data_IF_317123628340
#
_entry.id   IF_317123628340
#
_cell.length_a   1.000
_cell.length_b   1.000
_cell.length_c   1.000
_cell.angle_alpha   90.00
_cell.angle_beta   90.00
_cell.angle_gamma   90.00
#
_symmetry.space_group_name_H-M   'P 1'
#
loop_
_entity.id
_entity.type
_entity.pdbx_description
1 polymer ?
#
# COMPACT_ATOMS: atom_id res chain seq x y z
N UNK A 1 22.20 -55.60 54.97
CA UNK A 1 22.42 -54.44 54.07
C UNK A 1 22.22 -54.43 52.57
N UNK A 2 21.14 -55.33 52.12
CA UNK A 2 20.74 -55.69 51.11
C UNK A 2 19.70 -54.98 50.09
N UNK A 3 18.62 -54.55 51.64
CA UNK A 3 17.47 -54.00 50.96
C UNK A 3 17.81 -52.41 51.16
N UNK A 4 18.72 -52.03 52.12
CA UNK A 4 19.14 -50.37 51.33
C UNK A 4 19.98 -50.41 49.93
N UNK A 5 20.58 -51.38 49.87
CA UNK A 5 21.26 -51.30 48.24
C UNK A 5 19.98 -51.34 46.99
N UNK A 6 18.61 -52.47 47.68
CA UNK A 6 17.76 -52.80 46.63
C UNK A 6 16.87 -51.18 46.25
N UNK A 7 16.78 -50.78 47.25
CA UNK A 7 16.59 -49.68 47.62
C UNK A 7 16.47 -48.52 46.48
N UNK A 8 18.07 -48.13 46.50
CA UNK A 8 18.92 -47.01 45.91
C UNK A 8 18.82 -47.49 44.86
N UNK A 9 19.11 -48.96 44.37
CA UNK A 9 18.92 -49.25 42.51
C UNK A 9 17.60 -49.16 42.04
N UNK A 10 16.68 -48.75 42.77
CA UNK A 10 15.18 -48.51 42.20
C UNK A 10 15.71 -46.85 42.16
N UNK A 11 15.75 -46.36 43.21
CA UNK A 11 15.91 -44.61 43.52
C UNK A 11 16.06 -43.85 42.53
N UNK A 12 17.62 -44.69 42.16
CA UNK A 12 18.00 -43.96 41.59
C UNK A 12 17.89 -43.60 39.91
N UNK A 13 16.78 -44.87 38.87
CA UNK A 13 16.64 -44.75 37.56
C UNK A 13 15.09 -43.83 37.82
N UNK A 14 14.79 -44.32 38.97
CA UNK A 14 13.10 -43.52 39.03
C UNK A 14 13.47 -41.97 39.24
N UNK A 15 14.55 -41.44 39.51
CA UNK A 15 14.78 -39.63 39.64
C UNK A 15 15.52 -39.79 38.45
N UNK A 16 15.93 -40.38 37.51
CA UNK A 16 16.65 -40.17 36.22
C UNK A 16 15.59 -40.02 35.12
N UNK A 17 14.05 -40.91 35.23
CA UNK A 17 12.86 -40.85 34.90
C UNK A 17 12.48 -39.66 35.02
N UNK A 18 12.30 -39.06 36.29
CA UNK A 18 11.95 -37.83 36.50
C UNK A 18 12.63 -36.67 36.17
N UNK A 19 13.80 -36.80 36.01
CA UNK A 19 14.52 -35.45 35.47
C UNK A 19 14.00 -35.40 34.40
N UNK A 20 14.66 -36.42 33.10
CA UNK A 20 14.20 -36.91 32.10
C UNK A 20 12.64 -36.19 31.64
N UNK A 21 11.76 -36.29 32.05
CA UNK A 21 10.34 -36.42 31.90
C UNK A 21 10.16 -34.66 32.36
N UNK A 22 10.29 -34.38 33.52
CA UNK A 22 10.68 -32.57 33.72
C UNK A 22 11.11 -32.03 32.24
N UNK A 23 12.44 -32.62 31.78
CA UNK A 23 12.92 -31.47 30.94
C UNK A 23 12.13 -31.26 29.37
N UNK A 24 12.09 -32.57 29.23
CA UNK A 24 11.01 -32.94 28.47
C UNK A 24 9.98 -32.01 27.80
N UNK A 25 9.16 -32.21 29.38
CA UNK A 25 7.87 -31.49 29.49
C UNK A 25 8.33 -30.10 29.40
N UNK A 26 9.35 -29.29 29.75
CA UNK A 26 9.64 -27.98 29.89
C UNK A 26 10.17 -27.73 28.14
N UNK A 27 10.54 -28.41 27.66
CA UNK A 27 10.97 -28.50 26.13
C UNK A 27 9.92 -28.42 25.20
N UNK A 28 8.90 -29.33 25.67
CA UNK A 28 7.47 -29.31 24.61
C UNK A 28 6.85 -28.05 25.60
N UNK A 29 6.60 -27.28 26.47
CA UNK A 29 5.76 -26.54 26.62
C UNK A 29 6.55 -25.31 25.85
N UNK A 30 7.47 -24.98 25.80
CA UNK A 30 8.37 -23.75 25.42
C UNK A 30 8.18 -23.71 23.85
N UNK A 31 8.03 -25.55 23.42
CA UNK A 31 7.97 -24.84 22.01
C UNK A 31 6.28 -24.94 21.09
N UNK A 32 5.52 -25.32 22.23
CA UNK A 32 4.39 -24.96 21.80
C UNK A 32 3.84 -23.91 21.56
N UNK A 33 5.00 -23.31 22.57
CA UNK A 33 4.22 -21.46 22.81
C UNK A 33 4.97 -20.90 21.75
N UNK A 34 6.21 -21.24 21.34
CA UNK A 34 6.65 -20.57 20.26
C UNK A 34 5.45 -21.02 18.94
N UNK A 35 5.15 -22.07 18.66
CA UNK A 35 4.63 -23.02 17.77
C UNK A 35 3.04 -21.78 17.57
N UNK A 36 2.13 -21.75 18.95
CA UNK A 36 1.28 -21.44 18.59
C UNK A 36 1.52 -19.51 18.05
N UNK A 37 2.24 -19.26 19.00
CA UNK A 37 2.70 -17.53 18.67
C UNK A 37 2.74 -17.26 17.17
N UNK A 38 3.62 -18.10 16.39
CA UNK A 38 3.80 -18.39 15.15
C UNK A 38 2.83 -18.78 14.26
N UNK A 39 1.73 -19.53 14.59
CA UNK A 39 0.67 -20.05 13.83
C UNK A 39 -0.53 -18.77 14.05
N UNK A 40 -0.68 -17.82 15.28
CA UNK A 40 -1.17 -16.79 15.22
C UNK A 40 -0.91 -15.47 14.54
N UNK A 41 0.43 -15.35 14.38
CA UNK A 41 1.08 -14.52 13.14
C UNK A 41 0.75 -14.24 11.82
N UNK A 42 1.00 -16.20 11.68
CA UNK A 42 0.33 -16.49 10.49
C UNK A 42 -0.92 -16.68 9.85
N UNK A 43 -1.33 -16.34 10.66
CA UNK A 43 -2.88 -16.32 10.57
C UNK A 43 -3.30 -14.70 10.81
N UNK A 44 -2.83 -13.83 11.55
CA UNK A 44 -2.86 -12.53 11.29
C UNK A 44 -2.27 -12.02 9.42
N UNK A 45 -1.28 -12.82 9.52
CA UNK A 45 -0.99 -12.37 7.80
C UNK A 45 -1.39 -13.05 7.29
N UNK A 46 -2.49 -13.88 7.05
CA UNK A 46 -3.58 -13.96 6.12
C UNK A 46 -4.31 -13.05 6.14
N UNK A 47 -4.79 -12.89 7.21
CA UNK A 47 -5.80 -11.63 7.18
C UNK A 47 -5.68 -10.08 6.64
N UNK A 48 -4.67 -9.89 6.94
CA UNK A 48 -3.74 -8.77 6.87
C UNK A 48 -3.28 -8.19 5.33
N UNK A 49 -2.67 -9.18 4.60
CA UNK A 49 -2.34 -9.24 3.55
C UNK A 49 -3.54 -9.13 2.17
N UNK A 50 -4.89 -9.62 2.17
CA UNK A 50 -5.86 -9.13 1.31
C UNK A 50 -5.89 -7.43 1.56
N UNK A 51 -5.66 -7.16 2.58
CA UNK A 51 -5.86 -5.81 2.91
C UNK A 51 -5.25 -4.72 2.09
N UNK A 52 -3.90 -4.99 2.56
CA UNK A 52 -2.49 -4.48 2.08
C UNK A 52 -3.06 -4.40 0.36
N UNK A 53 -2.68 -5.77 0.23
CA UNK A 53 -2.81 -5.21 -1.88
C UNK A 53 -4.16 -4.79 -2.34
N UNK A 54 -5.57 -4.89 -1.60
CA UNK A 54 -6.30 -3.74 -1.78
C UNK A 54 -5.49 -2.51 -1.63
N UNK A 55 -5.42 -2.03 -0.94
CA UNK A 55 -4.63 -0.61 -0.75
C UNK A 55 -3.98 -0.35 -1.61
N UNK A 56 -3.08 -1.51 -2.09
CA UNK A 56 -1.97 -1.04 -3.15
C UNK A 56 -2.88 -0.83 -4.50
N UNK A 57 -4.18 -1.74 -4.95
CA UNK A 57 -5.03 -1.32 -5.97
C UNK A 57 -5.39 -0.23 -5.84
N UNK A 58 -5.83 0.15 -5.12
CA UNK A 58 -6.96 1.77 -4.90
C UNK A 58 -5.69 2.84 -4.94
N UNK A 59 -4.83 2.78 -4.29
CA UNK A 59 -3.90 3.43 -5.07
C UNK A 59 -3.11 3.59 -6.49
N UNK A 60 -3.29 2.21 -7.34
CA UNK A 60 -2.96 2.44 -8.51
C UNK A 60 -4.07 2.99 -9.33
N UNK A 61 -5.16 2.65 -9.15
CA UNK A 61 -6.32 3.24 -9.25
C UNK A 61 -6.43 4.76 -9.06
N UNK A 62 -5.97 5.19 -8.08
CA UNK A 62 -6.07 6.81 -7.96
C UNK A 62 -4.97 7.68 -8.57
N UNK A 63 -4.02 6.20 -8.55
CA UNK A 63 -2.75 7.61 -9.80
C UNK A 63 -3.02 7.41 -11.28
N UNK A 64 -3.50 6.27 -12.16
CA UNK A 64 -4.58 6.02 -12.86
C UNK A 64 -5.72 7.25 -12.82
N UNK A 65 -6.55 7.03 -11.76
CA UNK A 65 -7.58 8.10 -12.33
C UNK A 65 -7.20 9.63 -12.43
N UNK A 66 -5.91 10.10 -11.69
CA UNK A 66 -5.57 11.41 -11.78
C UNK A 66 -4.95 11.75 -12.87
N UNK A 67 -4.32 10.63 -13.42
CA UNK A 67 -4.03 11.02 -14.67
C UNK A 67 -4.43 11.72 -16.21
N UNK A 68 -4.12 12.91 -17.15
CA UNK A 68 -4.94 13.39 -18.25
C UNK A 68 -5.47 12.40 -18.61
N UNK A 69 -4.67 11.34 -19.11
CA UNK A 69 -5.74 10.76 -20.28
C UNK A 69 -7.78 9.93 -19.57
N UNK A 70 -7.25 9.61 -18.11
CA UNK A 70 -8.33 8.86 -17.74
C UNK A 70 -9.04 10.55 -17.11
N UNK A 71 -8.57 11.79 -16.75
CA UNK A 71 -9.45 12.40 -16.06
C UNK A 71 -10.09 13.60 -17.16
N UNK A 72 -9.53 13.69 -18.66
CA UNK A 72 -10.57 14.13 -19.19
C UNK A 72 -11.63 13.93 -19.97
N UNK A 73 -11.50 12.13 -20.40
CA UNK A 73 -12.47 12.00 -20.51
C UNK A 73 -14.02 12.08 -19.45
N UNK A 74 -13.44 12.41 -17.67
CA UNK A 74 -14.87 11.65 -17.51
C UNK A 74 -15.26 12.79 -17.11
N UNK A 75 -14.17 14.24 -17.11
CA UNK A 75 -14.55 15.76 -16.44
C UNK A 75 -15.12 16.54 -17.73
N UNK A 76 -14.76 16.10 -19.38
CA UNK A 76 -14.89 17.04 -20.32
C UNK A 76 -16.35 17.43 -20.37
N UNK A 77 -16.81 18.15 -20.18
CA UNK A 77 -17.96 18.70 -21.07
C UNK A 77 -18.03 20.34 -21.72
N UNK A 78 -18.60 19.75 -22.73
CA UNK A 78 -18.53 20.95 -24.00
C UNK A 78 -19.47 22.38 -23.38
N UNK A 79 -20.23 22.70 -22.23
CA UNK A 79 -20.84 23.77 -21.69
C UNK A 79 -20.05 24.51 -20.59
N UNK A 80 -18.60 23.79 -20.40
CA UNK A 80 -18.10 24.63 -19.40
C UNK A 80 -16.89 25.52 -20.22
N UNK A 81 -16.78 26.53 -19.12
CA UNK A 81 -15.81 27.61 -19.56
C UNK A 81 -14.42 26.96 -19.17
N UNK A 82 -13.08 27.39 -20.11
CA UNK A 82 -11.84 26.75 -19.38
C UNK A 82 -11.50 27.12 -17.89
N UNK A 83 -12.26 28.06 -17.26
CA UNK A 83 -12.21 28.62 -16.17
C UNK A 83 -12.59 27.30 -15.21
N UNK A 84 -14.19 27.62 -15.19
CA UNK A 84 -14.78 26.33 -14.55
C UNK A 84 -14.33 25.30 -14.70
N UNK A 85 -13.67 24.84 -16.10
CA UNK A 85 -13.06 23.15 -16.13
C UNK A 85 -11.84 23.41 -15.49
N UNK A 86 -11.29 23.97 -15.46
CA UNK A 86 -9.69 24.13 -14.41
C UNK A 86 -10.15 23.89 -12.82
N UNK A 87 -11.37 24.33 -12.40
CA UNK A 87 -11.23 24.57 -11.14
C UNK A 87 -12.08 22.65 -10.55
N UNK A 88 -13.20 22.94 -11.73
CA UNK A 88 -13.95 21.22 -11.62
C UNK A 88 -12.49 19.85 -11.54
N UNK A 89 -11.79 20.08 -12.18
CA UNK A 89 -10.79 19.31 -12.74
C UNK A 89 -9.64 19.21 -11.08
N UNK A 90 -9.84 20.13 -10.69
CA UNK A 90 -9.06 20.64 -9.05
C UNK A 90 -9.44 19.27 -7.97
N UNK A 91 -11.44 20.10 -8.15
CA UNK A 91 -12.46 19.59 -7.35
C UNK A 91 -11.91 18.01 -7.57
N UNK A 92 -12.25 17.54 -8.71
CA UNK A 92 -11.96 15.96 -9.00
C UNK A 92 -11.24 15.16 -8.31
N UNK A 93 -9.53 15.91 -7.98
CA UNK A 93 -8.70 15.50 -7.93
C UNK A 93 -8.52 15.30 -6.30
N UNK A 94 -8.80 16.21 -6.04
CA UNK A 94 -8.87 16.10 -4.26
C UNK A 94 -10.07 15.16 -3.91
N UNK A 95 -11.25 15.03 -4.47
CA UNK A 95 -12.37 14.13 -4.07
C UNK A 95 -11.56 12.88 -3.89
N UNK A 96 -10.71 12.32 -4.98
CA UNK A 96 -10.71 11.59 -5.38
C UNK A 96 -8.99 10.76 -4.37
N UNK A 97 -8.50 11.47 -4.22
CA UNK A 97 -7.23 12.09 -2.58
C UNK A 97 -7.77 11.91 -1.56
N UNK A 98 -8.72 11.89 -0.77
CA UNK A 98 -9.49 12.07 0.32
C UNK A 98 -9.83 10.64 0.08
N UNK A 99 -11.05 10.54 -0.77
CA UNK A 99 -11.52 9.45 -0.95
C UNK A 99 -10.34 8.05 -0.91
N UNK A 100 -8.94 8.17 -1.03
CA UNK A 100 -8.10 7.22 -1.20
C UNK A 100 -6.94 7.66 0.52
N UNK A 101 -7.02 8.56 1.17
CA UNK A 101 -6.27 8.98 2.21
C UNK A 101 -6.16 7.74 2.86
N UNK A 102 -6.86 7.37 3.58
CA UNK A 102 -6.92 6.15 4.77
C UNK A 102 -5.96 4.76 3.73
N UNK A 103 -5.71 4.06 2.53
CA UNK A 103 -5.18 3.18 2.60
C UNK A 103 -3.17 4.03 2.36
N UNK A 104 -2.80 5.07 3.19
CA UNK A 104 -1.57 5.32 3.69
C UNK A 104 -1.51 4.40 4.43
N UNK A 105 -2.48 3.80 5.21
CA UNK A 105 -2.16 2.89 6.58
C UNK A 105 -1.09 1.52 6.12
N UNK A 106 -1.75 1.11 4.73
CA UNK A 106 -1.27 -0.16 4.59
C UNK A 106 0.00 -0.33 3.66
N UNK A 107 0.29 1.03 3.18
CA UNK A 107 1.98 1.29 2.58
C UNK A 107 2.70 1.83 3.08
N UNK A 108 4.23 1.65 2.44
CA UNK A 108 4.99 2.29 2.76
C UNK A 108 5.33 3.96 2.95
N UNK A 109 5.98 4.28 3.84
CA UNK A 109 5.74 5.83 3.86
C UNK A 109 6.59 6.40 2.32
N UNK A 110 7.55 6.02 2.01
CA UNK A 110 8.22 6.20 0.51
C UNK A 110 6.97 5.90 -0.66
N UNK A 111 6.76 4.74 -0.64
CA UNK A 111 5.56 4.37 -1.49
C UNK A 111 4.29 5.56 -1.68
N UNK A 112 3.98 5.94 -0.21
CA UNK A 112 2.78 7.23 -0.11
C UNK A 112 3.66 8.55 -0.71
N UNK A 113 4.91 8.75 -0.33
CA UNK A 113 5.64 10.06 -0.44
C UNK A 113 5.30 10.25 -2.35
N UNK A 114 5.47 9.14 -3.18
CA UNK A 114 5.65 9.00 -4.42
C UNK A 114 4.17 9.25 -5.01
N UNK A 115 2.88 8.90 -4.10
CA UNK A 115 1.99 9.03 -4.31
C UNK A 115 1.50 10.12 -4.31
N UNK A 116 1.54 11.45 -3.08
CA UNK A 116 1.77 12.60 -2.96
C UNK A 116 2.20 13.28 -3.95
N UNK A 117 3.54 12.99 -4.59
CA UNK A 117 4.20 13.70 -5.32
C UNK A 117 3.43 13.52 -6.77
N UNK A 118 2.87 12.81 -7.31
CA UNK A 118 2.41 12.12 -8.25
C UNK A 118 1.08 13.31 -8.47
N UNK A 119 -0.28 13.52 -7.29
CA UNK A 119 -1.03 14.06 -7.56
C UNK A 119 -0.19 15.66 -7.32
N UNK A 120 0.62 16.20 -6.49
CA UNK A 120 1.27 17.27 -6.80
C UNK A 120 1.68 17.91 -7.88
N UNK A 121 2.12 17.01 -8.70
CA UNK A 121 2.56 17.05 -10.14
C UNK A 121 1.09 17.40 -11.15
N UNK A 122 0.27 16.45 -11.07
CA UNK A 122 -0.67 16.95 -11.85
C UNK A 122 -1.37 18.44 -11.38
N UNK A 123 -1.41 18.35 -10.36
CA UNK A 123 -2.15 20.02 -9.97
C UNK A 123 -1.18 20.94 -10.75
N UNK A 124 -0.04 20.98 -10.28
CA UNK A 124 0.82 21.27 -10.64
C UNK A 124 1.04 22.08 -12.76
N UNK A 125 0.35 20.56 -13.24
CA UNK A 125 0.36 20.75 -14.96
C UNK A 125 -0.87 21.18 -15.18
N UNK A 126 -2.22 21.28 -13.95
CA UNK A 126 -3.37 21.32 -14.72
C UNK A 126 -2.88 22.73 -14.44
N UNK A 127 -2.87 24.25 -12.82
CA UNK A 127 -2.27 25.02 -13.10
C UNK A 127 -2.04 25.70 -13.96
N UNK A 128 -0.62 25.07 -14.64
CA UNK A 128 0.01 25.58 -15.54
C UNK A 128 0.07 26.19 -16.74
N UNK A 129 -1.11 24.95 -17.39
CA UNK A 129 -1.44 25.02 -18.22
C UNK A 129 -3.11 25.90 -18.38
N UNK A 130 -3.94 25.78 -17.40
CA UNK A 130 -4.45 26.82 -16.83
C UNK A 130 -4.01 28.59 -17.31
N UNK A 131 -2.95 28.62 -16.85
CA UNK A 131 -2.19 29.93 -16.63
C UNK A 131 -1.72 30.16 -18.22
N UNK A 132 -1.80 29.17 -19.46
CA UNK A 132 -1.47 29.30 -20.62
C UNK A 132 -2.96 29.92 -21.63
N UNK A 133 -4.07 29.53 -21.03
CA UNK A 133 -5.10 29.56 -22.22
C UNK A 133 -6.02 30.74 -21.04
N UNK A 134 -6.98 31.81 -21.85
CA UNK A 134 -7.95 32.11 -21.64
C UNK A 134 -9.16 31.99 -20.34
N UNK A 135 -9.27 32.38 -20.11
CA UNK A 135 -10.64 31.70 -18.97
C UNK A 135 -11.70 31.30 -19.62
N UNK A 136 -12.58 32.03 -20.75
CA UNK A 136 -13.75 32.06 -21.01
C UNK A 136 -13.30 31.20 -22.58
N UNK A 137 -12.95 30.72 -22.83
CA UNK A 137 -12.47 30.20 -23.94
C UNK A 137 -13.01 28.70 -23.90
N UNK A 138 -13.45 27.65 -24.83
CA UNK A 138 -13.93 26.73 -24.81
C UNK A 138 -13.51 25.52 -23.33
N UNK A 139 -14.01 24.48 -22.40
CA UNK A 139 -12.79 23.75 -21.85
C UNK A 139 -11.94 22.41 -22.66
N UNK A 140 -12.33 22.38 -23.81
CA UNK A 140 -12.07 21.52 -24.74
C UNK A 140 -9.85 22.39 -25.17
N UNK A 141 -10.49 23.67 -25.58
CA UNK A 141 -8.82 24.30 -25.30
C UNK A 141 -7.56 23.83 -24.28
N UNK A 142 -8.52 24.00 -22.88
CA UNK A 142 -7.55 23.84 -21.65
C UNK A 142 -6.90 22.14 -21.38
N UNK A 143 -7.99 21.57 -21.70
CA UNK A 143 -8.23 20.12 -22.24
C UNK A 143 -7.15 20.05 -23.20
N UNK A 144 -7.03 20.37 -24.40
CA UNK A 144 -5.73 20.23 -25.51
C UNK A 144 -4.48 20.84 -24.62
N UNK A 145 -4.44 21.95 -23.92
CA UNK A 145 -3.07 22.15 -23.74
C UNK A 145 -2.53 21.06 -22.66
N UNK A 146 -3.10 20.26 -21.83
CA UNK A 146 -2.96 19.77 -20.70
C UNK A 146 -2.71 18.88 -21.24
N UNK A 147 -3.37 17.86 -21.99
CA UNK A 147 -2.81 16.67 -22.84
C UNK A 147 -1.43 16.72 -23.48
N UNK A 148 -1.00 17.92 -24.50
CA UNK A 148 0.16 18.50 -25.32
C UNK A 148 0.79 18.32 -23.89
N UNK A 149 1.09 19.17 -23.03
CA UNK A 149 2.04 19.56 -22.10
C UNK A 149 2.22 18.49 -21.20
N UNK A 150 1.55 17.46 -20.97
CA UNK A 150 1.58 15.77 -20.14
C UNK A 150 2.65 14.85 -21.08
N UNK A 151 2.00 15.25 -22.87
CA UNK A 151 2.81 13.82 -23.69
C UNK A 151 4.16 15.08 -24.18
N UNK A 152 4.52 15.96 -23.84
CA UNK A 152 5.79 16.66 -23.89
C UNK A 152 6.95 16.78 -22.51
N UNK A 153 6.13 16.15 -21.62
CA UNK A 153 7.12 16.04 -20.43
C UNK A 153 7.40 14.72 -20.31
N UNK A 154 8.78 14.44 -20.22
CA UNK A 154 9.67 13.54 -20.48
C UNK A 154 9.21 12.05 -20.05
N UNK A 155 9.74 11.19 -20.36
CA UNK A 155 9.43 9.33 -20.55
C UNK A 155 9.12 8.98 -19.46
N UNK A 156 9.28 9.68 -17.98
CA UNK A 156 8.85 9.18 -17.20
C UNK A 156 7.97 10.36 -15.87
N UNK A 157 7.08 10.12 -16.15
CA UNK A 157 5.92 11.24 -15.06
C UNK A 157 5.88 10.70 -14.09
N UNK A 158 5.61 11.81 -13.56
CA UNK A 158 5.79 11.25 -11.42
C UNK A 158 4.81 10.17 -11.18
N UNK A 159 3.29 10.21 -12.29
CA UNK A 159 2.59 9.31 -12.43
C UNK A 159 2.49 8.18 -12.46
N UNK A 160 3.75 8.08 -13.56
CA UNK A 160 4.08 6.55 -13.73
C UNK A 160 4.94 5.66 -13.11
N UNK A 161 5.89 6.61 -12.26
CA UNK A 161 7.03 6.50 -11.18
C UNK A 161 6.55 5.59 -9.98
N UNK A 162 5.19 6.59 -9.93
CA UNK A 162 4.57 6.31 -8.71
C UNK A 162 3.35 4.87 -9.01
N UNK A 163 2.93 4.39 -9.54
CA UNK A 163 2.98 3.09 -10.30
C UNK A 163 3.94 1.86 -10.58
N UNK A 164 4.82 2.59 -11.05
CA UNK A 164 5.92 1.51 -11.04
C UNK A 164 6.69 1.31 -9.74
N UNK A 165 6.71 2.03 -8.89
CA UNK A 165 6.63 1.67 -7.31
C UNK A 165 5.99 0.94 -6.51
N UNK A 166 5.03 1.33 -6.39
CA UNK A 166 3.43 0.48 -5.81
C UNK A 166 3.74 -0.76 -6.26
N UNK A 167 3.61 -1.12 -7.67
CA UNK A 167 4.03 -2.91 -8.65
C UNK A 167 4.99 -3.11 -7.94
N UNK A 168 6.35 -2.96 -7.95
CA UNK A 168 7.78 -2.90 -7.25
C UNK A 168 7.52 -3.25 -6.08
N UNK A 169 7.00 -2.62 -5.16
CA UNK A 169 6.55 -2.67 -3.81
C UNK A 169 5.83 -4.15 -3.35
N UNK A 170 4.90 -4.60 -3.98
CA UNK A 170 4.07 -5.29 -4.18
C UNK A 170 4.41 -6.55 -4.57
N UNK A 171 5.38 -6.66 -5.24
CA UNK A 171 6.14 -8.00 -6.01
C UNK A 171 7.22 -8.31 -4.95
N UNK A 172 7.62 -7.12 -4.14
CA UNK A 172 8.99 -7.25 -2.93
C UNK A 172 8.65 -7.99 -1.98
N UNK A 173 7.02 -7.49 -1.38
CA UNK A 173 6.44 -8.32 0.01
C UNK A 173 6.04 -9.19 0.07
N UNK A 174 5.42 -9.60 -1.64
CA UNK A 174 3.97 -10.27 -1.75
C UNK A 174 4.25 -11.50 -2.98
N UNK A 175 5.58 -11.14 -3.70
CA UNK A 175 5.75 -12.18 -4.68
C UNK A 175 6.70 -12.68 -4.79
#
# INVERSE_FOLDING_TARGET
MDILWQILSYTIPSLFVLIVAYFTLKMVFQNEEKRRRYELFKANLSLITPVRLTAYERLVLFVERISPDSLMVRVQDSSLTSAQFHSFLLATIRAEYEHNLSQQVYVSPEAWTFVKNAKESMIQLINTSASNVPPQVPSFELAKVILDTYQNTSNETPTMFAINFLKSEIKQYFG
#
